data_IF_823642224506
#
_entry.id   IF_823642224506
#
_cell.length_a   1.000
_cell.length_b   1.000
_cell.length_c   1.000
_cell.angle_alpha   90.00
_cell.angle_beta   90.00
_cell.angle_gamma   90.00
#
_symmetry.space_group_name_H-M   'P 1'
#
loop_
_entity.id
_entity.type
_entity.pdbx_description
1 polymer ?
#
# COMPACT_ATOMS: atom_id res chain seq x y z
N UNK A 1 -9.48 -7.86 -26.62
CA UNK A 1 -9.93 -7.43 -26.03
C UNK A 1 -11.27 -8.16 -25.66
N UNK A 2 -11.24 -9.40 -24.48
CA UNK A 2 -12.46 -10.38 -24.57
C UNK A 2 -14.00 -9.32 -24.38
N UNK A 3 -14.88 -10.30 -24.61
CA UNK A 3 -16.11 -9.61 -24.49
C UNK A 3 -16.57 -9.78 -23.03
N UNK A 4 -15.74 -10.99 -22.30
CA UNK A 4 -16.03 -11.35 -20.57
C UNK A 4 -15.39 -10.22 -19.98
N UNK A 5 -14.67 -9.28 -20.16
CA UNK A 5 -13.98 -8.36 -19.37
C UNK A 5 -14.97 -7.28 -19.02
N UNK A 6 -15.32 -6.94 -20.40
CA UNK A 6 -16.97 -6.02 -19.86
C UNK A 6 -18.03 -6.24 -18.96
N UNK A 7 -18.24 -7.37 -19.61
CA UNK A 7 -19.20 -7.79 -18.52
C UNK A 7 -19.11 -8.05 -17.24
N UNK A 8 -17.35 -8.46 -16.62
CA UNK A 8 -17.71 -8.24 -15.25
C UNK A 8 -16.69 -7.21 -14.82
N UNK A 9 -16.96 -6.07 -15.37
CA UNK A 9 -17.10 -4.70 -15.01
C UNK A 9 -18.71 -4.30 -15.12
N UNK A 10 -19.54 -4.75 -15.94
CA UNK A 10 -21.01 -4.08 -15.86
C UNK A 10 -21.47 -4.78 -14.46
N UNK A 11 -20.98 -6.30 -14.07
CA UNK A 11 -21.44 -6.52 -12.60
C UNK A 11 -21.09 -6.03 -11.73
N UNK A 12 -19.40 -5.34 -11.84
CA UNK A 12 -18.70 -4.74 -10.77
C UNK A 12 -19.25 -3.23 -10.36
N UNK A 13 -19.73 -2.98 -11.77
CA UNK A 13 -20.16 -1.22 -11.74
C UNK A 13 -21.62 -1.25 -11.07
N UNK A 14 -22.72 -2.28 -11.56
CA UNK A 14 -23.82 -2.23 -10.85
C UNK A 14 -23.93 -2.14 -9.52
N UNK A 15 -22.50 -3.15 -9.12
CA UNK A 15 -22.76 -4.03 -7.40
C UNK A 15 -22.70 -2.68 -6.81
N UNK A 16 -23.35 -2.78 -6.04
CA UNK A 16 -24.06 -1.32 -5.06
C UNK A 16 -23.29 -2.19 -3.83
N UNK A 17 -23.07 -3.14 -3.34
CA UNK A 17 -21.54 -3.74 -2.17
C UNK A 17 -20.51 -3.30 -2.62
N UNK A 18 -20.20 -3.05 -3.15
CA UNK A 18 -18.51 -3.03 -4.22
C UNK A 18 -18.11 -1.54 -4.07
N UNK A 19 -19.30 -0.87 -4.52
CA UNK A 19 -19.46 0.71 -4.74
C UNK A 19 -19.05 1.16 -3.12
N UNK A 20 -19.80 0.69 -2.14
CA UNK A 20 -19.71 1.12 -0.49
C UNK A 20 -18.53 0.48 -0.33
N UNK A 21 -18.02 -0.25 -0.54
CA UNK A 21 -16.71 -0.89 -0.03
C UNK A 21 -15.39 -0.16 -0.37
N UNK A 22 -15.83 0.38 -1.40
CA UNK A 22 -14.44 1.46 -1.79
C UNK A 22 -14.63 2.64 -0.83
N UNK A 23 -15.82 3.71 -0.71
CA UNK A 23 -16.55 4.42 0.05
C UNK A 23 -16.27 4.41 1.45
N UNK A 24 -16.15 2.95 2.20
CA UNK A 24 -15.84 2.92 3.31
C UNK A 24 -13.92 2.95 3.66
N UNK A 25 -13.54 2.29 2.76
CA UNK A 25 -11.87 2.27 2.45
C UNK A 25 -11.30 3.71 2.19
N UNK A 26 -11.97 4.47 1.69
CA UNK A 26 -11.81 5.81 1.02
C UNK A 26 -12.07 6.58 2.69
N UNK A 27 -12.58 6.37 3.16
CA UNK A 27 -13.20 7.21 4.78
C UNK A 27 -12.32 6.39 5.57
N UNK A 28 -11.83 5.40 5.93
CA UNK A 28 -10.65 4.59 6.58
C UNK A 28 -9.64 5.16 6.36
N UNK A 29 -9.17 5.22 5.06
CA UNK A 29 -8.01 6.02 4.20
C UNK A 29 -7.44 7.12 5.13
N UNK A 30 -9.02 7.99 4.82
CA UNK A 30 -8.76 9.39 5.66
C UNK A 30 -8.34 9.44 6.92
N UNK A 31 -9.21 8.85 7.51
CA UNK A 31 -9.34 8.34 9.24
C UNK A 31 -7.71 8.06 9.31
N UNK A 32 -7.19 7.55 8.85
CA UNK A 32 -5.40 6.93 9.01
C UNK A 32 -5.14 8.11 8.74
N UNK A 33 -4.76 8.98 7.81
CA UNK A 33 -4.00 10.06 7.26
C UNK A 33 -3.94 11.19 8.45
N UNK A 34 -5.37 11.14 9.03
CA UNK A 34 -5.51 12.11 10.13
C UNK A 34 -4.73 11.38 11.67
N UNK A 35 -4.94 10.36 11.78
CA UNK A 35 -4.34 9.34 12.73
C UNK A 35 -3.00 9.62 12.66
N UNK A 36 -2.19 9.34 11.89
CA UNK A 36 -0.94 9.77 11.59
C UNK A 36 -0.34 11.13 11.39
N UNK A 37 -1.17 11.73 11.17
CA UNK A 37 -1.01 13.81 11.37
C UNK A 37 -0.67 14.18 12.88
N UNK A 38 -1.80 12.67 13.51
CA UNK A 38 -2.16 13.26 15.32
C UNK A 38 -0.69 12.73 16.06
N UNK A 39 -0.60 11.78 15.15
CA UNK A 39 1.23 11.11 15.87
C UNK A 39 2.42 11.68 15.49
N UNK A 40 2.41 12.73 13.95
CA UNK A 40 3.32 13.04 14.37
C UNK A 40 3.26 14.23 15.05
N UNK A 41 2.09 14.92 15.34
CA UNK A 41 1.78 16.22 16.11
C UNK A 41 1.84 16.54 17.57
N UNK A 42 1.55 15.03 18.12
CA UNK A 42 1.55 15.06 19.53
C UNK A 42 2.92 14.93 20.03
N UNK A 43 3.96 15.07 19.28
CA UNK A 43 5.11 15.05 19.92
C UNK A 43 5.48 13.21 20.11
N UNK A 44 5.99 12.76 18.96
CA UNK A 44 7.19 11.04 19.11
C UNK A 44 7.76 11.45 20.83
N UNK A 45 7.33 11.53 21.76
CA UNK A 45 7.50 11.23 23.12
C UNK A 45 8.17 10.03 23.38
N UNK A 46 8.94 9.45 22.34
CA UNK A 46 9.92 8.39 22.23
C UNK A 46 11.45 9.07 22.82
N UNK A 47 10.96 9.93 23.93
CA UNK A 47 12.56 10.37 24.86
C UNK A 47 13.38 9.12 25.73
N UNK A 48 12.39 8.24 25.98
CA UNK A 48 12.89 6.79 26.50
C UNK A 48 13.54 6.07 24.87
N UNK A 49 13.24 6.10 24.24
CA UNK A 49 13.51 5.19 22.88
C UNK A 49 15.45 5.49 22.33
N UNK A 50 15.85 4.55 22.47
CA UNK A 50 17.14 4.47 21.72
C UNK A 50 16.98 5.34 20.65
N UNK A 51 17.75 6.74 20.21
CA UNK A 51 17.87 7.15 18.63
C UNK A 51 17.78 6.18 17.63
N UNK A 52 18.31 5.12 17.45
CA UNK A 52 18.05 4.38 16.20
C UNK A 52 16.34 3.93 16.49
N UNK A 53 15.72 3.19 17.19
CA UNK A 53 14.72 2.99 17.06
C UNK A 53 13.50 3.90 17.14
N UNK A 54 13.82 5.39 17.51
CA UNK A 54 13.31 6.66 17.16
C UNK A 54 12.92 6.60 15.68
N UNK A 55 14.32 6.54 15.18
CA UNK A 55 14.69 7.12 13.83
C UNK A 55 13.47 5.71 13.06
N UNK A 56 13.68 4.86 13.24
CA UNK A 56 13.53 3.73 12.37
C UNK A 56 11.62 3.70 12.76
N UNK A 57 11.32 4.08 14.04
CA UNK A 57 9.58 4.34 14.53
C UNK A 57 8.74 5.87 13.61
N UNK A 58 9.79 6.67 13.64
CA UNK A 58 9.16 7.83 12.27
C UNK A 58 9.17 6.87 10.85
N UNK A 59 9.78 6.51 10.54
CA UNK A 59 10.15 5.59 9.09
C UNK A 59 8.80 4.76 9.23
N UNK A 60 8.33 3.99 10.22
CA UNK A 60 7.07 3.35 9.93
C UNK A 60 6.26 4.40 10.00
N UNK A 61 5.97 5.60 10.62
CA UNK A 61 5.02 6.36 10.87
C UNK A 61 4.66 7.12 9.55
N UNK A 62 5.66 7.56 8.58
CA UNK A 62 5.98 8.05 7.14
C UNK A 62 5.80 6.76 6.36
N UNK A 63 5.77 5.71 6.45
CA UNK A 63 5.05 4.60 5.44
C UNK A 63 3.53 4.41 5.52
N UNK A 64 3.26 4.36 6.80
CA UNK A 64 1.58 4.13 7.19
C UNK A 64 0.98 5.34 6.55
N UNK A 65 1.36 6.64 6.92
CA UNK A 65 0.79 8.17 6.04
C UNK A 65 1.03 7.66 4.89
N UNK A 66 2.15 7.03 3.62
CA UNK A 66 2.36 6.80 2.64
C UNK A 66 1.35 5.89 2.32
N UNK A 67 1.03 4.41 2.79
CA UNK A 67 0.26 3.87 2.57
C UNK A 67 -0.90 4.50 2.34
N UNK A 68 -1.34 5.11 3.85
CA UNK A 68 -2.98 5.89 3.36
C UNK A 68 -3.22 6.52 2.22
N UNK A 69 -2.33 7.44 2.32
CA UNK A 69 -2.31 8.67 0.98
C UNK A 69 -2.55 7.44 -0.27
N UNK A 70 -1.83 6.42 -0.29
CA UNK A 70 -2.02 5.38 -1.83
C UNK A 70 -3.00 5.03 -2.13
N UNK A 71 -3.59 4.32 -0.68
CA UNK A 71 -4.70 3.37 -0.46
C UNK A 71 -5.76 4.78 -0.85
N UNK A 72 -5.59 5.77 -0.35
CA UNK A 72 -7.13 6.83 -0.85
C UNK A 72 -7.14 7.51 -2.51
N UNK A 73 -6.03 7.36 -2.77
CA UNK A 73 -5.67 7.71 -4.32
C UNK A 73 -6.25 6.58 -5.04
N UNK A 74 -6.42 5.23 -4.68
CA UNK A 74 -6.83 3.95 -5.52
C UNK A 74 -7.90 4.29 -5.55
N UNK A 75 -8.97 4.34 -3.90
CA UNK A 75 -10.19 3.64 -3.61
C UNK A 75 -10.80 5.25 -4.50
N UNK A 76 -10.11 6.61 -4.58
CA UNK A 76 -10.89 7.91 -4.94
C UNK A 76 -10.79 7.36 -6.68
N UNK A 77 -9.94 6.95 -7.21
CA UNK A 77 -9.78 6.44 -8.73
C UNK A 77 -11.46 5.19 -9.12
N UNK A 78 -10.99 4.36 -8.17
CA UNK A 78 -12.18 3.76 -8.59
C UNK A 78 -13.58 4.29 -7.98
N UNK A 79 -13.65 5.22 -7.17
CA UNK A 79 -15.36 5.53 -6.72
C UNK A 79 -15.39 6.45 -7.96
N UNK A 80 -14.25 7.56 -8.28
CA UNK A 80 -14.47 8.61 -9.27
C UNK A 80 -14.77 7.41 -10.90
N UNK A 81 -14.10 6.52 -11.10
CA UNK A 81 -14.42 5.83 -12.27
C UNK A 81 -15.74 5.24 -12.54
N UNK A 82 -16.20 4.56 -11.27
CA UNK A 82 -17.53 4.28 -11.13
C UNK A 82 -18.84 4.77 -11.09
N UNK A 83 -18.67 6.05 -10.40
CA UNK A 83 -19.87 6.94 -10.15
C UNK A 83 -20.03 8.08 -11.56
N UNK A 84 -18.91 7.77 -12.31
CA UNK A 84 -18.76 9.11 -13.68
C UNK A 84 -19.83 7.60 -14.74
N UNK A 85 -21.23 8.02 -15.12
CA UNK A 85 -22.21 7.34 -16.12
C UNK A 85 -20.91 7.64 -17.24
N UNK A 86 -20.62 6.59 -17.58
CA UNK A 86 -20.84 6.02 -19.49
C UNK A 86 -21.98 5.14 -20.19
N UNK A 87 -21.34 5.66 -21.45
CA UNK A 87 -22.48 5.20 -22.57
C UNK A 87 -21.87 3.35 -22.50
N UNK A 88 -20.96 3.23 -22.45
CA UNK A 88 -20.38 1.87 -23.17
C UNK A 88 -19.62 1.49 -21.28
N UNK A 89 -19.59 0.19 -21.12
CA UNK A 89 -19.48 -0.60 -19.80
C UNK A 89 -17.32 -0.66 -19.78
N UNK A 90 -17.05 -0.89 -21.32
CA UNK A 90 -15.92 -1.46 -21.77
C UNK A 90 -14.88 0.08 -21.81
N UNK A 91 -15.66 1.34 -21.07
CA UNK A 91 -14.83 2.42 -21.16
C UNK A 91 -14.61 2.82 -19.54
N UNK A 92 -15.03 1.66 -18.84
CA UNK A 92 -14.40 1.66 -17.48
C UNK A 92 -12.97 1.46 -17.34
N UNK A 93 -12.92 -0.04 -18.18
CA UNK A 93 -11.49 -0.47 -18.22
C UNK A 93 -10.08 0.66 -18.11
N UNK A 94 -9.25 0.26 -17.50
CA UNK A 94 -8.49 0.92 -17.35
C UNK A 94 -7.26 0.83 -17.61
N UNK A 95 -6.04 1.34 -18.72
CA UNK A 95 -4.97 1.20 -19.27
C UNK A 95 -3.98 0.53 -17.90
N UNK A 96 -3.01 -0.72 -17.93
CA UNK A 96 -2.12 -1.52 -17.04
C UNK A 96 -1.77 0.01 -16.94
N UNK A 97 -0.89 0.83 -17.50
CA UNK A 97 0.38 1.74 -17.57
C UNK A 97 0.13 2.91 -16.56
N UNK A 98 -1.63 3.13 -15.76
CA UNK A 98 -2.24 3.86 -15.02
C UNK A 98 -2.45 3.37 -14.20
N UNK A 99 -3.03 1.93 -13.79
CA UNK A 99 -3.07 1.60 -13.08
C UNK A 99 -2.35 1.13 -11.71
N UNK A 100 -1.09 0.43 -12.59
CA UNK A 100 0.13 0.12 -12.32
C UNK A 100 0.68 0.70 -11.35
N UNK A 101 0.85 2.26 -11.57
CA UNK A 101 2.09 3.08 -10.77
C UNK A 101 1.00 2.83 -9.19
N UNK A 102 0.09 3.43 -9.38
CA UNK A 102 -1.49 3.86 -8.48
C UNK A 102 -0.91 2.77 -7.18
N UNK A 103 -0.86 1.40 -7.87
CA UNK A 103 -0.83 0.22 -7.37
C UNK A 103 0.36 -0.16 -6.74
N UNK A 104 1.50 0.11 -7.06
CA UNK A 104 3.22 0.28 -6.91
C UNK A 104 2.84 0.39 -5.69
N UNK A 105 2.49 1.83 -6.07
CA UNK A 105 3.06 2.95 -4.06
C UNK A 105 1.97 2.03 -3.65
N UNK A 106 1.30 1.59 -3.29
CA UNK A 106 0.67 1.00 -2.51
C UNK A 106 0.94 -0.31 -1.80
N UNK A 107 1.86 -0.68 -2.96
CA UNK A 107 2.52 -2.15 -2.77
C UNK A 107 4.16 -1.65 -1.98
N UNK A 108 4.58 -0.81 -2.56
CA UNK A 108 6.16 -0.16 -1.76
C UNK A 108 5.33 0.16 -0.39
N UNK A 109 4.89 1.20 -0.15
CA UNK A 109 4.43 1.08 1.83
C UNK A 109 4.42 0.18 2.45
N UNK A 110 3.46 -0.92 1.74
CA UNK A 110 3.12 -1.87 2.61
C UNK A 110 4.51 -2.92 2.75
N UNK A 111 4.95 -3.26 1.64
CA UNK A 111 6.89 -3.78 1.99
C UNK A 111 7.98 -2.78 3.07
N UNK A 112 7.39 -1.31 2.42
CA UNK A 112 8.27 -0.66 3.70
C UNK A 112 7.63 -1.03 5.16
N UNK A 113 6.58 -1.04 5.69
CA UNK A 113 6.02 -1.17 6.54
C UNK A 113 6.38 -2.51 7.33
N UNK A 114 6.68 -3.77 6.61
CA UNK A 114 7.08 -5.29 7.34
C UNK A 114 8.81 -4.89 6.94
N UNK A 115 9.25 -4.12 6.01
CA UNK A 115 10.28 -4.64 6.57
C UNK A 115 10.91 -3.32 7.79
N UNK A 116 10.36 -2.21 7.72
CA UNK A 116 10.64 -1.31 9.12
C UNK A 116 10.51 -2.32 10.53
N UNK A 117 9.05 -2.69 10.32
CA UNK A 117 9.10 -3.99 11.58
C UNK A 117 10.18 -5.00 11.68
N UNK A 118 10.92 -5.73 10.89
CA UNK A 118 12.14 -6.27 10.94
C UNK A 118 13.49 -5.56 11.34
N UNK A 119 13.20 -4.64 10.76
CA UNK A 119 14.30 -3.62 11.14
C UNK A 119 14.47 -2.84 12.76
N UNK A 120 13.25 -3.20 13.06
CA UNK A 120 13.32 -3.04 14.87
C UNK A 120 13.59 -4.05 15.64
N UNK A 121 13.01 -4.98 15.21
CA UNK A 121 13.32 -6.41 15.37
C UNK A 121 14.94 -6.62 15.86
N UNK A 122 15.18 -6.31 14.65
CA UNK A 122 16.86 -6.38 14.89
C UNK A 122 17.76 -5.60 15.64
N UNK A 123 16.78 -3.94 15.36
CA UNK A 123 17.62 -3.15 16.67
C UNK A 123 17.40 -3.97 17.61
N UNK A 124 16.16 -4.11 18.51
CA UNK A 124 15.80 -4.63 19.84
C UNK A 124 17.12 -5.88 19.78
N UNK A 125 17.17 -7.12 19.09
CA UNK A 125 18.01 -8.21 19.02
C UNK A 125 19.40 -7.76 19.29
N UNK A 126 20.46 -6.79 18.77
CA UNK A 126 21.28 -5.94 18.80
C UNK A 126 21.14 -5.57 20.41
N UNK A 127 20.57 -4.57 20.89
CA UNK A 127 20.28 -4.09 22.20
C UNK A 127 20.37 -4.93 23.01
N UNK A 128 19.43 -6.09 23.23
CA UNK A 128 19.71 -7.27 24.19
C UNK A 128 21.21 -7.60 24.09
N UNK A 129 21.98 -8.12 22.83
CA UNK A 129 22.89 -9.36 22.79
C UNK A 129 24.25 -7.64 23.10
N UNK A 130 24.25 -6.38 23.11
CA UNK A 130 25.08 -5.75 23.11
C UNK A 130 25.51 -4.76 23.71
N UNK A 131 23.93 -4.90 24.73
CA UNK A 131 23.72 -3.72 25.76
C UNK A 131 24.53 -2.84 26.28
N UNK A 132 25.46 -3.28 26.79
CA UNK A 132 26.64 -1.93 27.22
C UNK A 132 27.22 -1.42 26.35
N UNK A 133 27.38 -1.61 25.10
CA UNK A 133 28.23 -1.04 24.11
C UNK A 133 27.05 -0.18 23.43
N UNK A 134 25.86 -0.67 23.10
CA UNK A 134 24.58 -0.09 22.10
C UNK A 134 24.00 0.84 23.33
N UNK A 135 23.76 0.58 24.90
CA UNK A 135 23.50 1.96 25.36
C UNK A 135 24.31 3.20 25.31
N UNK A 136 25.39 3.13 25.52
CA UNK A 136 26.68 4.21 25.43
C UNK A 136 26.36 5.04 24.20
N UNK A 137 26.13 3.88 23.03
CA UNK A 137 26.51 4.68 21.80
C UNK A 137 25.46 5.37 20.93
N UNK A 138 25.50 7.00 20.93
CA UNK A 138 24.55 7.74 20.26
C UNK A 138 24.27 8.13 18.66
N UNK A 139 25.09 6.62 18.27
CA UNK A 139 25.29 6.79 16.76
C UNK A 139 23.64 6.23 16.03
N UNK A 140 23.65 7.60 15.43
CA UNK A 140 22.05 6.51 14.12
C UNK A 140 22.94 6.12 13.06
N UNK A 141 24.01 5.37 13.04
CA UNK A 141 23.93 5.11 12.01
C UNK A 141 23.53 3.74 11.25
N UNK A 142 23.32 2.85 12.17
CA UNK A 142 22.80 1.55 11.99
C UNK A 142 21.03 1.79 11.92
N UNK A 143 20.35 2.87 12.08
CA UNK A 143 19.65 2.85 11.58
C UNK A 143 19.25 3.16 10.19
N UNK A 144 20.29 4.07 9.90
CA UNK A 144 19.81 5.16 8.32
C UNK A 144 20.60 3.67 7.30
N UNK A 145 21.23 2.95 7.59
CA UNK A 145 21.69 1.69 6.50
C UNK A 145 20.04 0.96 6.99
N UNK A 146 19.80 0.48 7.30
CA UNK A 146 18.45 -0.58 8.11
C UNK A 146 17.18 0.51 7.08
N UNK A 147 17.24 1.67 7.24
CA UNK A 147 16.43 2.94 6.42
C UNK A 147 16.58 2.47 4.95
N UNK A 148 17.90 2.53 4.56
CA UNK A 148 17.86 2.59 3.13
C UNK A 148 18.02 0.70 2.70
N UNK A 149 18.26 -0.32 3.33
CA UNK A 149 17.88 -1.40 2.81
C UNK A 149 15.87 -1.72 3.02
N UNK A 150 15.38 -1.16 3.39
CA UNK A 150 13.91 -0.66 4.06
C UNK A 150 13.63 -0.34 2.13
N UNK A 151 14.07 0.84 2.02
CA UNK A 151 13.93 1.99 0.74
C UNK A 151 13.91 0.87 -0.71
N UNK A 152 15.21 0.46 -0.58
CA UNK A 152 16.03 -0.56 -1.85
C UNK A 152 14.86 -1.86 -1.91
N UNK A 153 14.56 -2.34 -0.37
CA UNK A 153 13.76 -4.04 -0.36
C UNK A 153 12.34 -3.65 -0.68
N UNK A 154 11.51 -2.59 -0.53
CA UNK A 154 10.39 -2.11 -0.57
C UNK A 154 9.97 -2.21 -2.55
N UNK A 155 11.50 -0.95 -2.94
CA UNK A 155 11.00 -0.90 -4.54
C UNK A 155 11.14 -2.01 -5.37
N UNK A 156 12.29 -2.82 -4.53
CA UNK A 156 12.37 -4.35 -5.68
C UNK A 156 11.81 -5.48 -5.81
N UNK A 157 10.83 -5.58 -4.40
CA UNK A 157 9.84 -6.35 -3.95
C UNK A 157 8.75 -6.44 -4.98
N UNK A 158 8.58 -4.51 -5.05
CA UNK A 158 7.29 -4.18 -6.40
C UNK A 158 7.98 -4.47 -7.55
N UNK A 159 8.58 -4.11 -7.67
CA UNK A 159 9.13 -3.47 -9.09
C UNK A 159 9.75 -4.71 -10.07
N UNK A 160 10.82 -5.15 -9.24
CA UNK A 160 11.57 -6.13 -9.31
C UNK A 160 10.71 -7.42 -9.84
N UNK A 161 9.98 -7.61 -9.14
CA UNK A 161 9.48 -9.58 -9.61
C UNK A 161 8.08 -9.08 -10.39
N UNK A 162 7.39 -7.54 -10.77
CA UNK A 162 6.22 -7.14 -11.30
C UNK A 162 6.40 -7.09 -12.81
N UNK A 163 7.46 -5.96 -12.68
CA UNK A 163 7.47 -5.38 -14.05
C UNK A 163 7.97 -6.28 -15.55
N UNK A 164 8.49 -7.32 -15.12
CA UNK A 164 8.54 -8.77 -16.44
C UNK A 164 7.50 -9.47 -16.50
N UNK A 165 6.79 -9.63 -16.16
CA UNK A 165 5.24 -10.77 -16.28
C UNK A 165 4.46 -9.42 -16.57
N UNK A 166 4.50 -8.18 -16.15
CA UNK A 166 3.05 -7.12 -16.52
C UNK A 166 3.05 -6.86 -17.99
N UNK A 167 1.98 -6.84 -18.51
CA UNK A 167 1.89 -6.74 -19.80
C UNK A 167 1.47 -5.38 -19.87
N UNK A 168 1.70 -4.27 -20.15
CA UNK A 168 1.22 -2.55 -20.46
C UNK A 168 0.61 -2.56 -21.24
N UNK A 169 0.68 -3.37 -22.36
CA UNK A 169 -0.62 -2.59 -23.37
C UNK A 169 -2.56 -3.24 -22.93
N UNK A 170 -2.13 -4.41 -21.62
CA UNK A 170 -3.39 -4.58 -21.41
C UNK A 170 -4.18 -3.61 -20.77
N UNK A 171 -5.17 -3.60 -20.35
CA UNK A 171 -6.59 -3.04 -19.75
C UNK A 171 -6.89 -3.86 -18.52
N UNK A 172 -7.03 -3.47 -17.39
CA UNK A 172 -7.49 -3.96 -15.77
C UNK A 172 -9.07 -3.61 -15.36
N UNK A 173 -9.74 -4.32 -15.05
CA UNK A 173 -11.04 -4.19 -14.59
C UNK A 173 -10.99 -3.42 -13.18
N UNK A 174 -10.06 -3.77 -12.55
CA UNK A 174 -9.95 -3.19 -10.89
C UNK A 174 -8.48 -2.22 -10.52
N UNK A 175 -8.56 -1.57 -10.27
CA UNK A 175 -7.03 -1.08 -9.06
C UNK A 175 -7.38 -1.53 -7.62
N UNK A 176 -6.92 -2.50 -7.66
CA UNK A 176 -7.04 -3.39 -6.14
C UNK A 176 -5.47 -3.84 -5.78
N UNK A 177 -5.15 -4.28 -4.32
CA UNK A 177 -4.12 -5.13 -3.62
C UNK A 177 -3.72 -6.60 -4.44
N UNK A 178 -5.07 -6.97 -4.99
CA UNK A 178 -5.15 -8.31 -5.33
C UNK A 178 -3.74 -8.56 -6.31
N UNK A 179 -3.08 -9.94 -6.21
CA UNK A 179 -2.13 -10.04 -6.84
C UNK A 179 -2.99 -11.51 -8.07
N UNK A 180 -4.16 -11.58 -7.88
CA UNK A 180 -4.74 -12.72 -8.92
C UNK A 180 -5.76 -12.21 -9.95
N UNK A 181 -4.86 -11.89 -11.05
CA UNK A 181 -6.02 -11.92 -12.29
C UNK A 181 -6.45 -13.44 -12.08
N UNK A 182 -7.70 -13.46 -11.80
CA UNK A 182 -8.59 -14.43 -12.02
C UNK A 182 -10.10 -14.03 -12.12
N UNK A 183 -10.16 -13.64 -13.11
CA UNK A 183 -11.99 -13.19 -13.67
C UNK A 183 -12.81 -14.31 -12.93
N UNK A 184 -11.84 -15.77 -12.99
CA UNK A 184 -12.93 -17.32 -12.68
C UNK A 184 -13.66 -16.52 -11.61
N UNK A 185 -13.44 -15.84 -10.74
CA UNK A 185 -14.04 -15.34 -9.10
C UNK A 185 -15.17 -14.97 -9.32
N UNK A 186 -15.30 -13.95 -10.34
CA UNK A 186 -16.91 -12.97 -10.13
C UNK A 186 -17.98 -13.92 -10.33
N UNK A 187 -17.68 -15.23 -11.23
CA UNK A 187 -18.56 -16.55 -11.10
C UNK A 187 -18.68 -17.23 -10.39
N UNK A 188 -18.42 -17.25 -8.69
CA UNK A 188 -18.57 -17.94 -7.66
C UNK A 188 -19.47 -17.04 -6.64
N UNK A 189 -19.59 -15.86 -6.48
CA UNK A 189 -20.74 -14.53 -6.29
C UNK A 189 -22.00 -14.86 -6.97
N UNK A 190 -22.54 -15.34 -7.73
CA UNK A 190 -23.61 -15.65 -8.04
C UNK A 190 -24.56 -16.75 -7.55
N UNK A 191 -24.30 -17.53 -6.34
CA UNK A 191 -24.72 -18.65 -5.87
C UNK A 191 -24.96 -17.87 -3.74
N UNK A 192 -25.52 -16.93 -3.91
CA UNK A 192 -25.71 -16.82 -2.54
C UNK A 192 -27.08 -15.71 -2.42
#
# INVERSE_FOLDING_TARGET
MSLNDCAVVEIIAKSVYIRFGYMARSVLSVLGIIAMAVLCKIRCNYMHFHPNARLLLRTYILWNLLLSISLLIMNATNVIRFSTQQSDWCNYLIQVKIGYPIRALSLIAIFGIELTMLSLCIERAIAVFAYRKYEKSTSKKLAYVMIIFQIIGSIWSTIGLNITVTDFEARTTLIQLRTSTNSDQVKEWDFF
#
